data_IF_792573687636
#
_entry.id   IF_792573687636
#
_cell.length_a   1.000
_cell.length_b   1.000
_cell.length_c   1.000
_cell.angle_alpha   90.00
_cell.angle_beta   90.00
_cell.angle_gamma   90.00
#
_symmetry.space_group_name_H-M   'P 1'
#
loop_
_entity.id
_entity.type
_entity.pdbx_description
1 polymer ?
#
# COMPACT_ATOMS: atom_id res chain seq x y z
N UNK A 1 6.02 -25.40 0.64
CA UNK A 1 5.86 -24.19 0.69
C UNK A 1 5.35 -23.09 -0.17
N UNK A 2 6.41 -23.19 -1.22
CA UNK A 2 6.04 -22.22 -2.22
C UNK A 2 4.49 -22.21 -3.41
N UNK A 3 3.79 -23.14 -3.19
CA UNK A 3 2.76 -23.38 -3.32
C UNK A 3 1.57 -22.90 -2.64
N UNK A 4 1.96 -22.79 -1.50
CA UNK A 4 0.97 -22.51 -0.22
C UNK A 4 0.73 -20.60 -0.70
N UNK A 5 1.94 -20.19 -0.63
CA UNK A 5 2.08 -18.65 -0.37
C UNK A 5 1.28 -17.97 -1.29
N UNK A 6 1.10 -18.14 -2.54
CA UNK A 6 -0.25 -17.68 -3.37
C UNK A 6 -1.45 -17.92 -3.05
N UNK A 7 -1.62 -18.60 -2.28
CA UNK A 7 -2.94 -19.24 -1.24
C UNK A 7 -3.63 -17.93 -0.51
N UNK A 8 -2.53 -18.04 0.39
CA UNK A 8 -2.56 -17.26 1.70
C UNK A 8 -2.02 -15.66 1.84
N UNK A 9 -1.78 -15.50 0.32
CA UNK A 9 -1.71 -13.94 -0.39
C UNK A 9 -3.00 -13.69 -0.71
N UNK A 10 -3.69 -14.47 -1.27
CA UNK A 10 -4.53 -14.63 -1.67
C UNK A 10 -6.05 -14.47 -0.64
N UNK A 11 -6.51 -15.33 -0.13
CA UNK A 11 -7.37 -15.46 1.21
C UNK A 11 -7.11 -14.36 1.78
N UNK A 12 -6.06 -13.86 2.72
CA UNK A 12 -5.54 -12.57 2.61
C UNK A 12 -6.64 -11.14 2.20
N UNK A 13 -6.03 -10.76 0.92
CA UNK A 13 -6.41 -10.22 0.30
C UNK A 13 -8.23 -10.11 0.26
N UNK A 14 -8.78 -11.42 0.37
CA UNK A 14 -10.08 -11.46 0.07
C UNK A 14 -11.09 -11.02 1.36
N UNK A 15 -10.17 -11.47 2.76
CA UNK A 15 -11.05 -12.10 3.90
C UNK A 15 -10.34 -10.69 4.68
N UNK A 16 -9.60 -10.12 4.63
CA UNK A 16 -9.09 -8.77 5.08
C UNK A 16 -9.42 -7.54 4.21
N UNK A 17 -8.90 -6.99 3.35
CA UNK A 17 -8.18 -6.03 2.42
C UNK A 17 -9.65 -5.71 1.68
N UNK A 18 -10.41 -6.93 1.26
CA UNK A 18 -12.16 -6.77 0.61
C UNK A 18 -12.87 -6.52 1.96
N UNK A 19 -12.94 -7.36 2.68
CA UNK A 19 -14.04 -6.85 4.17
C UNK A 19 -13.79 -5.52 4.37
N UNK A 20 -12.50 -4.99 4.95
CA UNK A 20 -12.40 -3.66 5.32
C UNK A 20 -12.82 -2.75 4.24
N UNK A 21 -12.72 -3.04 3.35
CA UNK A 21 -12.53 -1.73 2.10
C UNK A 21 -14.28 -1.50 2.07
N UNK A 22 -15.30 -2.35 1.47
CA UNK A 22 -16.60 -2.91 1.81
C UNK A 22 -16.99 -2.11 3.10
N UNK A 23 -16.29 -1.75 4.39
CA UNK A 23 -17.20 -1.73 5.54
C UNK A 23 -16.89 -0.34 5.74
N UNK A 24 -15.24 0.13 5.22
CA UNK A 24 -15.30 1.55 5.07
C UNK A 24 -15.74 2.38 4.23
N UNK A 25 -16.08 1.73 3.03
CA UNK A 25 -16.82 2.73 2.04
C UNK A 25 -18.13 2.98 2.30
N UNK A 26 -18.86 1.39 2.72
CA UNK A 26 -20.08 1.19 3.40
C UNK A 26 -21.03 2.98 4.55
N UNK A 27 -19.80 2.84 5.22
CA UNK A 27 -19.56 3.70 6.60
C UNK A 27 -19.54 4.54 6.45
N UNK A 28 -18.92 5.89 5.18
CA UNK A 28 -19.59 7.07 5.50
C UNK A 28 -20.52 7.46 5.57
N UNK A 29 -20.24 8.78 6.23
CA UNK A 29 -21.53 9.78 6.25
C UNK A 29 -21.65 10.81 5.44
N UNK A 30 -20.78 10.96 4.62
CA UNK A 30 -20.73 11.96 3.18
C UNK A 30 -19.53 11.47 2.34
N UNK A 31 -20.12 11.91 1.06
CA UNK A 31 -18.82 11.59 -0.20
C UNK A 31 -18.10 12.05 0.04
N UNK A 32 -17.67 13.72 1.06
CA UNK A 32 -16.50 14.73 1.05
C UNK A 32 -15.23 13.89 1.62
N UNK A 33 -15.56 13.01 2.93
CA UNK A 33 -15.04 12.02 3.47
C UNK A 33 -13.67 11.44 2.33
N UNK A 34 -14.22 11.49 1.19
CA UNK A 34 -13.57 10.41 -0.01
C UNK A 34 -12.25 11.40 -0.02
N UNK A 35 -12.54 12.58 0.07
CA UNK A 35 -11.10 13.83 -0.42
C UNK A 35 -9.93 13.13 0.48
N UNK A 36 -10.16 12.95 1.62
CA UNK A 36 -8.12 12.59 2.53
C UNK A 36 -7.93 11.41 1.93
N UNK A 37 -8.68 10.16 1.41
CA UNK A 37 -8.48 8.88 0.87
C UNK A 37 -7.53 9.38 -0.27
N UNK A 38 -8.50 9.44 -1.35
CA UNK A 38 -8.29 10.25 -2.85
C UNK A 38 -6.79 11.04 -3.00
N UNK A 39 -6.75 12.06 -2.15
CA UNK A 39 -5.51 12.57 -2.06
C UNK A 39 -4.04 12.01 -1.18
N UNK A 40 -4.20 10.75 -0.29
CA UNK A 40 -3.36 10.45 -0.43
C UNK A 40 -2.88 8.93 -1.24
N UNK A 41 -3.89 8.62 -1.76
CA UNK A 41 -3.73 7.83 -3.23
C UNK A 41 -3.38 8.46 -4.36
N UNK A 42 -3.53 9.89 -4.41
CA UNK A 42 -2.78 10.44 -5.49
C UNK A 42 -1.36 10.94 -5.24
N UNK A 43 -0.89 10.83 -4.49
CA UNK A 43 0.36 10.83 -4.21
C UNK A 43 1.40 9.43 -4.59
N UNK A 44 0.70 8.13 -4.77
CA UNK A 44 1.08 7.10 -4.99
C UNK A 44 1.14 6.66 -6.54
N UNK A 45 -0.66 7.38 -7.25
CA UNK A 45 -0.23 7.37 -8.71
C UNK A 45 0.86 8.89 -9.11
N UNK A 46 1.23 9.37 -8.36
CA UNK A 46 2.29 10.62 -8.88
C UNK A 46 3.45 9.93 -9.21
N UNK A 47 4.02 8.88 -7.55
CA UNK A 47 5.06 8.33 -7.98
C UNK A 47 5.64 7.17 -8.71
N UNK A 48 3.65 6.55 -9.11
CA UNK A 48 4.24 5.61 -10.57
C UNK A 48 3.52 6.26 -11.61
N UNK A 49 3.23 7.43 -11.94
CA UNK A 49 4.12 8.22 -13.28
C UNK A 49 5.16 8.56 -13.46
N UNK A 50 5.86 8.93 -12.65
CA UNK A 50 7.16 9.50 -11.97
C UNK A 50 8.02 7.89 -12.32
N UNK A 51 7.80 7.02 -11.64
CA UNK A 51 8.40 5.57 -11.84
C UNK A 51 9.12 5.53 -13.70
N UNK A 52 7.52 5.41 -13.87
CA UNK A 52 7.65 5.00 -15.24
C UNK A 52 7.85 5.79 -16.29
N UNK A 53 7.44 7.02 -16.07
CA UNK A 53 8.22 7.56 -17.26
C UNK A 53 9.85 8.31 -16.95
N UNK A 54 9.81 8.26 -16.22
CA UNK A 54 11.98 8.24 -15.76
C UNK A 54 13.03 6.99 -16.10
N UNK A 55 11.39 6.25 -16.11
CA UNK A 55 12.55 4.47 -16.30
C UNK A 55 13.29 4.44 -18.00
N UNK A 56 13.64 5.03 -18.28
CA UNK A 56 13.55 5.32 -19.95
C UNK A 56 13.32 4.11 -20.81
N UNK A 57 14.19 3.34 -21.76
CA UNK A 57 14.19 2.40 -22.68
C UNK A 57 13.81 1.41 -21.75
N UNK A 58 13.47 1.30 -20.60
CA UNK A 58 13.18 -0.31 -19.54
C UNK A 58 11.69 -0.02 -19.38
N UNK A 59 11.67 -1.32 -19.41
CA UNK A 59 10.59 -1.84 -19.63
C UNK A 59 9.60 -1.11 -18.23
N UNK A 60 7.89 -0.59 -18.90
CA UNK A 60 7.44 0.14 -18.13
C UNK A 60 6.56 -0.91 -16.91
N UNK A 61 6.28 -2.37 -17.32
CA UNK A 61 6.49 -2.96 -15.85
C UNK A 61 7.52 -3.28 -14.41
N UNK A 62 8.88 -2.68 -14.76
CA UNK A 62 9.90 -2.49 -14.13
C UNK A 62 9.70 -1.29 -13.51
N UNK A 63 9.21 -0.21 -14.30
CA UNK A 63 9.00 1.03 -13.12
C UNK A 63 7.94 1.07 -12.42
N UNK A 64 6.47 0.34 -12.96
CA UNK A 64 5.37 -0.02 -12.41
C UNK A 64 5.80 -0.72 -10.97
N UNK A 65 7.13 -1.59 -10.59
CA UNK A 65 7.78 -2.29 -9.77
C UNK A 65 7.89 -1.65 -8.65
N UNK A 66 9.10 -0.75 -9.82
CA UNK A 66 9.46 0.49 -8.68
C UNK A 66 8.79 1.18 -7.83
N UNK A 67 8.14 1.53 -8.36
CA UNK A 67 6.75 2.75 -7.87
C UNK A 67 6.31 1.95 -6.52
N UNK A 68 5.65 0.70 -6.84
CA UNK A 68 5.16 0.04 -5.85
C UNK A 68 6.38 -0.45 -4.75
N UNK A 69 7.44 -0.99 -4.84
CA UNK A 69 8.42 -0.87 -3.68
C UNK A 69 9.09 0.45 -3.09
N UNK A 70 8.64 1.30 -3.44
CA UNK A 70 8.70 2.49 -2.89
C UNK A 70 7.56 3.29 -2.39
N UNK A 71 6.21 2.56 -2.93
CA UNK A 71 5.26 3.27 -2.14
C UNK A 71 5.00 2.62 -0.21
N UNK A 72 4.19 3.37 -0.12
CA UNK A 72 3.99 3.05 1.15
C UNK A 72 3.56 1.33 2.11
N UNK A 73 3.77 0.75 2.67
CA UNK A 73 3.05 -0.65 3.26
C UNK A 73 1.74 -0.18 3.65
N UNK A 74 0.62 0.31 2.78
CA UNK A 74 -0.69 0.97 3.13
C UNK A 74 -1.45 0.10 4.33
N UNK A 75 -1.67 -1.44 3.59
CA UNK A 75 -2.26 -2.36 4.54
C UNK A 75 -1.93 -2.61 5.48
N UNK A 76 -0.60 -2.97 5.76
CA UNK A 76 -0.08 -3.82 6.72
C UNK A 76 1.11 -3.06 7.56
N UNK A 77 1.20 -1.51 7.37
CA UNK A 77 1.33 -0.56 8.20
C UNK A 77 1.14 0.54 8.26
N UNK A 78 0.41 0.96 7.24
CA UNK A 78 0.03 2.61 7.83
C UNK A 78 -1.68 2.26 8.52
N UNK A 79 -2.48 1.24 7.93
CA UNK A 79 -3.68 0.73 8.86
C UNK A 79 -3.66 0.66 10.03
N UNK A 80 -2.75 -0.14 10.35
CA UNK A 80 -2.26 -0.39 11.85
C UNK A 80 -2.03 0.76 12.53
N UNK A 81 -1.15 1.80 12.19
CA UNK A 81 -0.24 2.87 12.60
C UNK A 81 -1.60 3.80 12.90
N UNK A 82 -1.96 4.20 11.58
CA UNK A 82 -3.28 5.35 11.89
C UNK A 82 -4.35 5.25 13.12
N UNK A 83 -4.39 3.69 13.08
CA UNK A 83 -5.36 3.32 14.22
C UNK A 83 -5.59 3.16 15.27
N UNK A 84 -3.33 3.29 15.87
CA UNK A 84 -2.81 3.57 17.12
C UNK A 84 -3.00 4.60 17.27
N UNK A 85 -2.94 5.50 16.34
CA UNK A 85 -2.42 6.91 16.80
C UNK A 85 -3.68 7.96 16.35
N UNK A 86 -4.68 7.43 15.65
CA UNK A 86 -5.97 8.29 15.54
C UNK A 86 -6.91 7.63 15.23
N UNK A 87 -6.85 6.65 15.94
CA UNK A 87 -8.55 5.45 16.21
C UNK A 87 -8.86 5.49 15.21
N UNK A 88 -10.08 4.92 14.85
CA UNK A 88 -11.72 4.49 14.24
C UNK A 88 -11.25 5.73 12.73
N UNK A 89 -11.47 6.94 13.05
CA UNK A 89 -10.96 7.99 11.80
C UNK A 89 -9.99 7.99 10.93
N UNK A 90 -8.69 7.64 11.45
CA UNK A 90 -7.31 7.43 11.02
C UNK A 90 -7.16 6.09 10.26
N UNK A 91 -7.96 4.91 10.61
CA UNK A 91 -8.42 3.49 10.37
C UNK A 91 -9.24 3.81 9.06
N UNK A 92 -10.08 4.51 9.38
CA UNK A 92 -11.34 4.83 7.80
C UNK A 92 -10.43 5.23 6.47
N UNK A 93 -9.68 6.20 7.21
CA UNK A 93 -8.94 7.06 5.88
C UNK A 93 -8.17 6.55 5.17
N UNK A 94 -7.25 5.51 6.17
CA UNK A 94 -6.09 4.92 5.39
C UNK A 94 -6.09 3.73 4.72
N UNK A 95 -7.71 2.79 5.61
CA UNK A 95 -8.13 1.78 4.48
C UNK A 95 -8.60 1.80 3.41
N UNK A 96 -9.41 3.47 3.35
CA UNK A 96 -10.04 3.79 1.99
C UNK A 96 -9.02 3.98 0.63
N UNK A 97 -8.18 4.90 1.44
CA UNK A 97 -6.99 5.26 0.83
C UNK A 97 -5.93 3.82 -0.16
N UNK A 98 -6.07 2.46 0.80
CA UNK A 98 -5.37 1.25 0.57
C UNK A 98 -6.20 0.70 -0.32
N UNK A 99 -7.70 0.86 -0.37
CA UNK A 99 -8.42 0.46 -1.48
C UNK A 99 -8.78 1.30 -2.39
N UNK A 100 -8.33 2.38 -2.79
CA UNK A 100 -8.07 3.46 -3.86
C UNK A 100 -7.14 2.97 -4.59
N UNK A 101 -5.83 2.98 -3.62
CA UNK A 101 -4.76 2.62 -4.08
C UNK A 101 -5.05 0.76 -4.87
N UNK A 102 -5.54 0.23 -5.05
CA UNK A 102 -5.99 -1.48 -5.58
C UNK A 102 -6.39 -0.80 -6.77
N UNK A 103 -6.62 -0.01 -6.96
CA UNK A 103 -6.64 0.20 -8.45
C UNK A 103 -5.56 0.18 -9.87
N UNK A 104 -4.60 1.32 -8.72
CA UNK A 104 -2.67 1.39 -9.09
C UNK A 104 -2.44 0.05 -9.14
N UNK A 105 -2.50 -0.64 -7.98
CA UNK A 105 -1.81 -2.02 -8.10
C UNK A 105 -2.51 -2.93 -9.38
N UNK A 106 -3.84 -3.17 -9.77
CA UNK A 106 -4.12 -3.50 -10.85
C UNK A 106 -3.63 -3.23 -11.93
N UNK A 107 -3.31 -1.95 -12.42
CA UNK A 107 -2.29 -1.52 -13.47
C UNK A 107 -0.96 -2.39 -13.58
N UNK A 108 -0.68 -2.02 -12.41
CA UNK A 108 1.17 -2.54 -12.06
C UNK A 108 1.59 -4.10 -12.37
N UNK A 109 0.34 -4.30 -12.02
CA UNK A 109 0.02 -6.23 -12.41
C UNK A 109 0.02 -6.39 -13.74
N UNK A 110 -0.85 -5.64 -14.57
CA UNK A 110 -1.06 -5.71 -15.93
C UNK A 110 0.20 -5.42 -16.61
N UNK A 111 0.66 -4.41 -16.58
CA UNK A 111 2.04 -4.10 -17.24
C UNK A 111 3.36 -4.88 -16.76
N UNK A 112 3.43 -5.41 -15.59
CA UNK A 112 4.80 -6.06 -15.55
C UNK A 112 4.05 -7.46 -16.08
N UNK A 113 3.02 -7.97 -16.26
CA UNK A 113 2.41 -9.24 -16.89
C UNK A 113 2.82 -8.91 -18.45
N UNK A 114 2.36 -8.06 -18.64
CA UNK A 114 2.51 -7.56 -20.38
C UNK A 114 3.69 -7.73 -20.67
N UNK A 115 4.97 -6.81 -19.62
CA UNK A 115 6.20 -7.05 -20.30
C UNK A 115 7.42 -7.84 -19.48
N UNK A 116 6.57 -8.96 -19.10
CA UNK A 116 6.99 -9.97 -17.96
C UNK A 116 8.16 -10.98 -19.22
N UNK A 117 9.14 -11.84 -18.60
CA UNK A 117 9.87 -12.86 -19.72
C UNK A 117 8.83 -14.04 -20.66
N UNK A 118 8.55 -14.03 -21.78
CA UNK A 118 7.90 -15.37 -22.12
C UNK A 118 8.02 -16.70 -21.33
N UNK A 119 7.16 -17.26 -20.90
CA UNK A 119 6.82 -18.32 -20.19
C UNK A 119 6.99 -18.16 -18.00
N UNK A 120 6.51 -16.84 -17.96
CA UNK A 120 6.61 -16.07 -16.65
C UNK A 120 5.09 -15.29 -16.64
N UNK A 121 4.32 -15.22 -17.70
CA UNK A 121 2.79 -14.23 -17.47
C UNK A 121 1.60 -15.25 -17.24
N UNK A 122 2.12 -14.80 -15.85
CA UNK A 122 0.60 -15.90 -15.06
C UNK A 122 -0.80 -14.89 -15.71
N UNK A 123 -1.70 -15.98 -14.75
CA UNK A 123 -3.25 -15.17 -15.49
C UNK A 123 -3.75 -14.22 -13.80
N UNK A 124 -4.03 -12.85 -14.16
CA UNK A 124 -4.91 -12.01 -12.97
C UNK A 124 -5.72 -12.96 -12.80
N UNK A 125 -5.91 -12.72 -10.96
CA UNK A 125 -6.69 -13.50 -10.68
C UNK A 125 -8.34 -12.25 -10.31
N UNK A 126 -9.32 -12.56 -10.60
CA UNK A 126 -10.58 -11.43 -9.93
C UNK A 126 -10.45 -11.26 -8.48
N UNK A 127 -9.44 -12.32 -7.82
CA UNK A 127 -9.50 -11.99 -6.23
C UNK A 127 -8.50 -10.77 -5.88
N UNK A 128 -7.56 -10.39 -7.02
CA UNK A 128 -6.62 -9.49 -6.88
C UNK A 128 -7.57 -8.19 -7.41
N UNK A 129 -8.55 -8.07 -7.52
CA UNK A 129 -9.18 -7.16 -7.74
C UNK A 129 -10.38 -6.61 -7.00
N UNK A 130 -10.55 -7.66 -6.08
CA UNK A 130 -11.45 -7.79 -4.79
C UNK A 130 -11.36 -6.59 -3.90
N UNK A 131 -10.42 -5.62 -3.63
CA UNK A 131 -10.89 -4.74 -2.26
C UNK A 131 -11.17 -3.85 -3.19
N UNK A 132 -11.09 -3.65 -4.78
CA UNK A 132 -11.93 -2.56 -5.40
C UNK A 132 -13.22 -2.51 -5.53
N UNK A 133 -13.73 -4.06 -5.88
CA UNK A 133 -15.08 -4.01 -6.45
C UNK A 133 -15.56 -4.28 -4.98
N UNK A 134 -15.41 -4.59 -3.83
CA UNK A 134 -16.11 -4.45 -2.53
C UNK A 134 -15.89 -2.86 -1.91
N UNK A 135 -15.22 -2.08 -2.34
CA UNK A 135 -14.85 -0.58 -2.41
C UNK A 135 -16.63 0.20 -3.08
N UNK A 136 -16.65 -0.71 -4.41
CA UNK A 136 -17.45 -0.53 -5.11
C UNK A 136 -19.32 -0.62 -4.40
N UNK A 137 -19.07 -1.78 -4.45
CA UNK A 137 -19.99 -2.45 -3.70
C UNK A 137 -20.37 -1.46 -2.13
N UNK A 138 -19.53 -1.22 -1.15
CA UNK A 138 -19.60 -0.31 -0.31
C UNK A 138 -20.31 1.03 -0.08
N UNK A 139 -19.75 1.14 -1.38
CA UNK A 139 -20.10 2.55 -1.96
C UNK A 139 -21.63 2.52 -2.57
N UNK A 140 -22.28 1.75 -3.27
CA UNK A 140 -23.97 1.72 -3.47
C UNK A 140 -24.57 1.30 -2.75
N UNK A 141 -24.35 0.65 -1.72
CA UNK A 141 -24.77 0.14 -0.60
C UNK A 141 -25.11 1.71 0.65
N UNK A 142 -23.66 2.57 0.66
CA UNK A 142 -23.64 3.85 1.50
C UNK A 142 -25.17 4.26 0.47
N UNK A 143 -24.79 4.61 -1.01
CA UNK A 143 -25.80 5.32 -2.14
C UNK A 143 -27.42 4.83 -1.48
N UNK A 144 -27.33 3.63 -1.41
CA UNK A 144 -28.82 2.76 -1.06
C UNK A 144 -29.08 3.63 0.11
N UNK A 145 -28.65 4.55 0.92
CA UNK A 145 -29.22 4.64 2.44
C UNK A 145 -28.98 3.24 3.23
N UNK A 146 -28.42 2.33 3.41
CA UNK A 146 -28.27 1.03 4.29
C UNK A 146 -26.83 1.46 4.77
N UNK A 147 -26.99 1.90 6.44
CA UNK A 147 -25.66 2.02 7.03
C UNK A 147 -26.04 0.58 8.05
N UNK A 148 -24.57 -0.35 7.95
CA UNK A 148 -24.46 -0.90 8.65
C UNK A 148 -24.65 -0.55 10.33
N UNK A 149 -25.55 -1.49 11.28
CA UNK A 149 -24.98 -1.20 12.75
C UNK A 149 -24.01 -1.62 13.14
N UNK A 150 -23.03 -2.95 12.62
CA UNK A 150 -21.86 -3.47 13.44
C UNK A 150 -20.84 -3.09 13.18
N UNK A 151 -20.82 -1.69 12.05
CA UNK A 151 -18.99 -1.78 11.56
C UNK A 151 -18.25 -0.84 11.85
N UNK A 152 -18.54 0.05 13.49
CA UNK A 152 -17.77 0.46 14.09
C UNK A 152 -16.64 -0.20 14.95
N UNK A 153 -17.02 -2.11 15.06
CA UNK A 153 -16.38 -2.98 15.56
C UNK A 153 -15.31 -3.76 14.29
N UNK A 154 -15.57 -3.74 13.23
CA UNK A 154 -15.54 -4.22 12.30
C UNK A 154 -13.57 -3.34 12.24
N UNK A 155 -13.94 -1.75 11.82
CA UNK A 155 -12.88 -1.07 11.65
C UNK A 155 -12.15 -0.95 12.66
N UNK A 156 -12.44 -0.78 14.02
CA UNK A 156 -11.63 -0.93 14.87
C UNK A 156 -10.73 -2.27 15.02
N UNK A 157 -11.10 -3.29 14.64
CA UNK A 157 -10.33 -4.47 14.16
C UNK A 157 -9.17 -5.00 13.03
N UNK A 158 -9.32 -3.34 12.05
CA UNK A 158 -8.50 -3.30 11.46
C UNK A 158 -6.98 -3.58 11.42
N UNK A 159 -6.72 -2.16 12.54
CA UNK A 159 -5.23 -2.30 12.82
C UNK A 159 -5.11 -4.26 13.33
N UNK A 160 -5.57 -4.26 14.12
CA UNK A 160 -4.44 -5.77 14.65
C UNK A 160 -4.95 -7.06 13.89
N UNK A 161 -5.87 -7.10 12.75
CA UNK A 161 -6.05 -7.96 12.04
C UNK A 161 -5.17 -7.62 11.12
N UNK A 162 -4.39 -6.39 10.78
CA UNK A 162 -3.89 -6.02 9.69
C UNK A 162 -2.56 -6.65 9.79
N UNK A 163 -2.17 -5.77 10.76
CA UNK A 163 -0.97 -6.12 11.74
C UNK A 163 -0.75 -7.63 11.62
N UNK A 164 -1.20 -8.14 12.05
CA UNK A 164 -1.45 -9.38 12.48
C UNK A 164 -1.33 -10.42 10.82
N UNK A 165 -1.54 -10.05 10.14
CA UNK A 165 -1.86 -10.65 8.55
C UNK A 165 -0.25 -10.44 8.06
N UNK A 166 0.12 -9.10 8.37
CA UNK A 166 1.62 -8.55 8.10
C UNK A 166 2.76 -8.86 8.94
N UNK A 167 2.62 -9.35 9.79
CA UNK A 167 3.50 -10.16 10.52
C UNK A 167 3.53 -11.64 10.03
N UNK A 168 2.82 -12.17 9.87
CA UNK A 168 2.75 -13.61 9.02
C UNK A 168 2.83 -13.41 8.04
N UNK A 169 3.00 -12.64 6.88
CA UNK A 169 3.24 -12.26 5.65
C UNK A 169 5.33 -11.46 5.22
N UNK A 170 5.43 -11.15 6.53
CA UNK A 170 6.90 -10.95 6.70
C UNK A 170 7.44 -12.00 7.09
N UNK A 171 7.32 -12.43 8.04
CA UNK A 171 7.25 -14.07 8.36
C UNK A 171 7.83 -15.29 7.31
N UNK A 172 6.79 -15.12 6.83
CA UNK A 172 7.07 -16.39 5.45
C UNK A 172 7.77 -15.48 4.17
N UNK A 173 8.19 -14.26 4.14
CA UNK A 173 8.99 -13.39 2.90
C UNK A 173 10.79 -13.59 3.50
N UNK A 174 11.06 -13.41 5.00
CA UNK A 174 11.97 -13.80 4.98
C UNK A 174 12.77 -15.25 5.16
N UNK A 175 11.87 -16.51 4.78
CA UNK A 175 12.32 -17.25 5.17
C UNK A 175 12.50 -17.78 3.46
N UNK A 176 12.17 -16.96 2.77
CA UNK A 176 12.96 -17.50 1.28
C UNK A 176 13.93 -15.81 0.85
N UNK A 177 15.26 -16.10 1.14
CA UNK A 177 16.00 -14.61 0.87
C UNK A 177 16.76 -15.23 -0.59
N UNK A 178 16.56 -16.32 -0.66
CA UNK A 178 17.93 -16.99 -2.12
C UNK A 178 17.60 -15.86 -3.34
N UNK A 179 16.10 -15.02 -3.64
CA UNK A 179 15.81 -13.95 -4.65
C UNK A 179 16.19 -12.88 -4.66
N UNK A 180 16.84 -12.17 -3.66
CA UNK A 180 16.99 -11.06 -3.04
C UNK A 180 18.56 -10.59 -3.65
N UNK A 181 19.34 -11.54 -3.91
CA UNK A 181 20.84 -11.00 -4.47
C UNK A 181 21.10 -10.35 -5.11
N UNK A 182 20.61 -9.42 -5.63
CA UNK A 182 21.03 -8.61 -6.93
C UNK A 182 22.06 -8.06 -6.12
N UNK A 183 22.90 -7.42 -7.31
CA UNK A 183 24.42 -6.91 -6.99
C UNK A 183 23.69 -5.30 -6.35
N UNK A 184 24.28 -5.10 -5.67
CA UNK A 184 24.46 -3.83 -5.20
C UNK A 184 25.27 -2.87 -6.21
N UNK A 185 23.72 -2.17 -6.72
CA UNK A 185 23.92 -0.95 -7.61
C UNK A 185 23.50 0.28 -6.92
N UNK A 186 24.90 0.89 -7.40
CA UNK A 186 24.58 2.54 -7.10
C UNK A 186 23.25 3.27 -7.86
N UNK A 187 23.20 2.74 -8.73
CA UNK A 187 21.58 3.26 -9.68
C UNK A 187 21.01 3.14 -9.09
N UNK A 188 20.75 1.98 -8.19
CA UNK A 188 19.45 1.37 -7.55
C UNK A 188 19.20 1.93 -6.30
N UNK A 189 20.42 2.20 -5.87
CA UNK A 189 19.98 3.25 -4.31
C UNK A 189 19.96 4.53 -4.72
N UNK A 190 20.06 5.38 -5.60
CA UNK A 190 20.01 6.38 -5.99
C UNK A 190 18.13 6.81 -6.39
N UNK A 191 18.03 5.52 -7.22
CA UNK A 191 16.62 5.93 -7.80
C UNK A 191 15.72 5.45 -6.33
N UNK A 192 16.31 4.47 -5.50
CA UNK A 192 15.32 4.23 -4.68
C UNK A 192 15.29 5.55 -3.49
N UNK A 193 16.26 6.20 -3.73
CA UNK A 193 16.39 7.54 -3.22
C UNK A 193 15.39 8.48 -3.11
N UNK A 194 15.70 8.79 -4.71
CA UNK A 194 14.78 9.82 -5.34
C UNK A 194 13.40 9.74 -5.29
N UNK A 195 13.03 8.63 -5.66
CA UNK A 195 11.13 8.04 -5.27
C UNK A 195 11.12 8.58 -3.87
N UNK A 196 11.87 7.62 -2.84
CA UNK A 196 11.63 7.42 -1.82
C UNK A 196 11.58 9.46 -1.05
N UNK A 197 12.26 10.13 -1.42
CA UNK A 197 12.26 11.62 -1.46
C UNK A 197 10.64 12.17 -1.78
N UNK A 198 10.81 11.51 -3.23
CA UNK A 198 9.08 12.28 -3.46
C UNK A 198 8.30 12.36 -2.79
N UNK A 199 8.18 10.89 -2.09
CA UNK A 199 6.61 10.35 -2.14
C UNK A 199 6.92 11.19 -0.31
N UNK A 200 7.83 11.04 0.56
CA UNK A 200 7.79 12.02 1.64
C UNK A 200 7.66 13.07 1.32
N UNK A 201 8.14 13.93 0.33
CA UNK A 201 7.90 15.37 -0.33
C UNK A 201 6.36 15.74 -0.02
N UNK A 202 5.69 14.73 -1.37
CA UNK A 202 4.17 14.63 -1.34
C UNK A 202 3.45 14.36 -0.14
N UNK A 203 3.72 13.41 0.75
CA UNK A 203 2.85 13.36 1.74
C UNK A 203 3.09 14.29 2.86
N UNK A 204 4.80 15.16 2.81
CA UNK A 204 4.80 16.21 4.21
C UNK A 204 4.51 17.61 3.45
N UNK A 205 3.59 17.72 1.88
CA UNK A 205 2.88 18.71 1.96
C UNK A 205 1.59 18.68 2.07
N UNK A 206 0.84 17.49 2.53
CA UNK A 206 -0.59 17.06 2.61
C UNK A 206 -0.36 17.54 4.20
N UNK A 207 0.79 17.22 5.17
CA UNK A 207 0.84 17.83 6.16
C UNK A 207 1.39 18.92 6.81
N UNK A 208 1.59 19.66 5.81
CA UNK A 208 2.10 21.19 5.84
C UNK A 208 0.46 22.05 5.83
N UNK A 209 -0.77 21.81 4.53
CA UNK A 209 -1.45 22.10 4.26
C UNK A 209 -2.72 21.79 4.65
N UNK A 210 -3.19 20.80 6.22
CA UNK A 210 -4.14 20.32 6.75
C UNK A 210 -4.00 21.05 8.01
N UNK A 211 -5.76 21.25 8.24
CA UNK A 211 -5.83 21.73 9.93
C UNK A 211 -5.96 20.13 10.31
N UNK A 212 -6.74 19.31 9.82
CA UNK A 212 -6.92 17.75 10.24
C UNK A 212 -5.81 16.96 10.83
N UNK A 213 -5.75 17.22 12.10
CA UNK A 213 -4.67 16.62 12.73
C UNK A 213 -4.86 14.53 12.15
N UNK A 214 -5.84 14.43 12.33
CA UNK A 214 -5.83 12.78 11.64
C UNK A 214 -5.30 12.82 10.51
N UNK A 215 -5.82 13.91 9.09
CA UNK A 215 -5.15 13.31 8.29
C UNK A 215 -3.65 13.60 8.04
N UNK A 216 -3.08 14.43 8.94
CA UNK A 216 -2.06 14.57 9.02
C UNK A 216 -1.12 13.74 9.66
N UNK A 217 -1.84 12.84 10.78
CA UNK A 217 -1.10 11.85 11.34
C UNK A 217 -0.93 10.13 10.29
N UNK A 218 -2.10 10.31 9.16
CA UNK A 218 -2.54 9.55 8.51
C UNK A 218 -1.21 9.48 7.14
N UNK A 219 -1.10 10.68 6.74
CA UNK A 219 0.06 11.24 5.68
C UNK A 219 1.36 11.11 6.66
N UNK A 220 1.65 11.27 7.56
CA UNK A 220 2.99 11.06 8.64
C UNK A 220 3.25 9.72 8.36
N UNK A 221 2.53 8.84 8.47
CA UNK A 221 2.59 7.47 8.41
C UNK A 221 2.62 7.21 7.52
N UNK A 222 2.11 7.53 6.24
CA UNK A 222 2.13 6.65 4.77
C UNK A 222 3.49 7.47 4.03
N UNK A 223 3.73 8.55 4.01
CA UNK A 223 4.77 8.77 3.63
C UNK A 223 6.21 8.49 4.36
N UNK A 224 6.09 8.03 5.91
CA UNK A 224 7.65 7.59 6.57
C UNK A 224 7.35 5.81 6.58
N UNK A 225 6.65 5.33 5.75
CA UNK A 225 5.83 4.05 6.05
C UNK A 225 7.23 2.93 6.08
N UNK A 226 7.22 1.69 6.57
CA UNK A 226 7.98 0.66 6.27
C UNK A 226 7.61 0.62 4.52
N UNK A 227 9.28 -0.51 4.44
CA UNK A 227 8.79 -1.00 2.81
C UNK A 227 7.52 -2.01 2.69
N UNK A 228 6.87 -1.97 1.37
CA UNK A 228 5.82 -2.71 1.09
C UNK A 228 6.57 -4.07 0.57
N UNK A 229 5.92 -5.49 1.39
CA UNK A 229 6.38 -6.54 0.60
C UNK A 229 5.96 -6.59 -0.33
N UNK A 230 4.56 -6.64 -0.46
CA UNK A 230 3.95 -7.20 -1.59
C UNK A 230 5.08 -7.01 -3.22
N UNK A 231 5.70 -5.85 -3.34
CA UNK A 231 6.62 -5.80 -4.74
C UNK A 231 7.77 -7.00 -4.84
N UNK A 232 8.38 -7.23 -3.65
CA UNK A 232 8.82 -8.69 -3.75
C UNK A 232 8.54 -10.40 -4.79
N UNK A 233 7.10 -10.52 -4.22
CA UNK A 233 6.64 -11.54 -4.51
C UNK A 233 6.04 -11.41 -5.87
N UNK A 234 5.49 -9.91 -6.34
CA UNK A 234 5.28 -9.35 -7.17
C UNK A 234 6.68 -9.78 -8.27
N UNK A 235 7.56 -9.16 -7.86
CA UNK A 235 9.09 -9.73 -8.72
C UNK A 235 9.30 -10.92 -9.12
N UNK A 236 9.17 -11.77 -8.11
CA UNK A 236 9.45 -13.08 -7.72
C UNK A 236 8.93 -13.66 -9.23
N UNK A 237 6.85 -13.22 -9.01
CA UNK A 237 6.23 -14.27 -9.69
C UNK A 237 6.18 -13.68 -11.33
N UNK A 238 6.96 -12.75 -11.86
CA UNK A 238 7.32 -12.20 -12.75
C UNK A 238 8.11 -11.98 -13.65
N UNK A 239 9.51 -12.51 -12.70
CA UNK A 239 10.66 -13.07 -13.01
C UNK A 239 11.51 -11.33 -13.05
N UNK A 240 11.12 -10.52 -12.50
CA UNK A 240 11.68 -8.84 -12.13
C UNK A 240 13.03 -8.81 -11.51
N UNK A 241 14.06 -8.73 -11.50
CA UNK A 241 15.24 -8.75 -10.94
C UNK A 241 15.22 -7.00 -10.34
N UNK A 242 14.84 -6.59 -9.80
CA UNK A 242 14.56 -4.57 -9.44
C UNK A 242 15.55 -4.82 -7.94
N UNK A 243 16.58 -4.00 -7.98
CA UNK A 243 17.35 -3.15 -7.72
C UNK A 243 16.88 -2.50 -6.21
N UNK A 244 15.92 -1.60 -6.86
CA UNK A 244 15.17 -0.69 -6.32
C UNK A 244 14.11 -1.84 -4.70
N UNK A 245 13.79 -2.37 -5.55
CA UNK A 245 13.04 -3.49 -4.14
C UNK A 245 13.84 -4.14 -3.12
N UNK A 246 15.24 -4.43 -3.69
CA UNK A 246 16.13 -5.21 -2.39
C UNK A 246 16.62 -3.84 -1.66
N UNK A 247 16.53 -2.59 -2.19
CA UNK A 247 17.31 -1.38 -1.40
C UNK A 247 16.22 -0.74 -0.68
N UNK A 248 15.10 -0.55 -1.07
CA UNK A 248 13.50 -0.72 -0.31
C UNK A 248 13.76 -1.50 0.76
N UNK A 249 13.78 -2.73 0.77
CA UNK A 249 13.54 -3.90 1.78
C UNK A 249 15.12 -3.39 3.08
N UNK A 250 15.96 -2.93 2.45
CA UNK A 250 17.10 -2.95 3.32
C UNK A 250 17.17 -1.67 3.84
N UNK A 251 16.59 -0.62 3.63
CA UNK A 251 17.02 0.71 3.77
C UNK A 251 15.35 1.46 4.08
N UNK A 252 14.64 0.76 3.73
CA UNK A 252 12.83 1.46 3.98
C UNK A 252 13.02 1.56 5.53
N UNK A 253 13.59 0.62 6.21
CA UNK A 253 13.02 0.44 7.48
C UNK A 253 13.74 1.93 8.57
N UNK A 254 14.46 2.51 7.66
CA UNK A 254 14.77 3.78 8.51
C UNK A 254 14.02 5.01 8.97
N UNK A 255 13.05 4.97 8.12
CA UNK A 255 12.26 5.84 7.86
C UNK A 255 10.80 5.60 9.20
N UNK A 256 10.63 4.63 9.57
CA UNK A 256 9.63 4.36 10.45
C UNK A 256 9.86 4.75 11.62
N UNK A 257 11.20 5.08 11.88
CA UNK A 257 11.25 5.34 14.10
C UNK A 257 10.84 7.12 13.38
N UNK A 258 11.23 8.00 12.88
CA UNK A 258 10.95 8.89 12.22
C UNK A 258 9.43 9.00 11.80
N UNK A 259 8.79 8.15 11.27
CA UNK A 259 7.49 8.35 11.29
C UNK A 259 6.67 8.59 12.29
N UNK A 260 6.99 7.36 13.02
CA UNK A 260 6.22 7.30 14.14
C UNK A 260 6.68 8.40 15.45
N UNK A 261 7.91 8.64 15.63
CA UNK A 261 8.25 9.84 16.47
C UNK A 261 7.13 11.20 15.89
N UNK A 262 7.27 11.68 14.72
CA UNK A 262 6.41 12.52 14.27
C UNK A 262 4.70 12.27 14.52
N UNK A 263 4.04 11.44 14.03
CA UNK A 263 3.08 10.94 14.10
C UNK A 263 2.30 11.04 15.77
N UNK A 264 3.18 10.54 16.56
CA UNK A 264 3.01 10.83 18.07
C UNK A 264 3.28 11.92 18.75
N UNK A 265 4.57 13.34 17.73
CA UNK A 265 4.12 14.54 18.33
C UNK A 265 3.04 15.66 17.84
N UNK A 266 2.14 15.13 16.38
CA UNK A 266 1.02 15.12 15.97
C UNK A 266 0.11 15.06 16.85
N UNK A 267 0.26 14.36 17.71
CA UNK A 267 -0.76 13.41 18.32
C UNK A 267 -1.23 14.71 19.67
N UNK A 268 -0.04 14.43 20.23
CA UNK A 268 -0.09 15.18 21.78
C UNK A 268 0.16 16.91 21.21
N UNK A 269 0.96 17.54 20.48
CA UNK A 269 0.22 18.65 20.02
C UNK A 269 -1.35 19.00 19.96
#
# INVERSE_FOLDING_TARGET
VQHAWPIVLRTQILLTSATLSLFAAWRLTALTQLVAPLLLAGGLWLLYVVAVATRGKRSTGEGALESWAVGPNSGFWVVPVATAFAGSAGAMIAVLANAANAIQNAVCVHLMRRDAPIGQRRSTSWVDQSPVLALGVGLLLHLAGRAPSSSKDVLALAGPLLAFSGAALFAGSVVHPHNLSVPKSDHAFRRWLWLTVLRVAYFMVIVAATSSRTLAIVATVSGLSAPSFTPIQQAVLYGYRSGVVNVSVRWGWVLVPVGLGLAAAIRWA
#
